data_IF_266693120259
#
_entry.id   IF_266693120259
#
_cell.length_a   1.000
_cell.length_b   1.000
_cell.length_c   1.000
_cell.angle_alpha   90.00
_cell.angle_beta   90.00
_cell.angle_gamma   90.00
#
_symmetry.space_group_name_H-M   'P 1'
#
loop_
_entity.id
_entity.type
_entity.pdbx_description
1 polymer ?
#
# COMPACT_ATOMS: atom_id res chain seq x y z
N UNK A 1 38.37 -21.30 25.28
CA UNK A 1 37.91 -20.20 24.32
C UNK A 1 37.10 -19.92 25.77
N UNK A 2 37.55 -18.52 25.17
CA UNK A 2 37.28 -16.96 26.18
C UNK A 2 35.91 -16.86 26.81
N UNK A 3 35.45 -16.53 27.79
CA UNK A 3 34.03 -16.36 28.68
C UNK A 3 34.39 -14.67 28.90
N UNK A 4 33.80 -14.38 28.41
CA UNK A 4 33.41 -12.88 28.60
C UNK A 4 32.51 -12.08 28.62
N UNK A 5 31.47 -12.13 30.06
CA UNK A 5 30.34 -11.64 30.34
C UNK A 5 31.18 -10.03 30.43
N UNK A 6 30.20 -8.99 29.89
CA UNK A 6 29.96 -7.80 30.49
C UNK A 6 28.98 -7.03 31.25
N UNK A 7 29.39 -6.71 32.25
CA UNK A 7 28.08 -6.28 33.31
C UNK A 7 28.17 -4.74 32.91
N UNK A 8 26.91 -3.92 33.02
CA UNK A 8 26.55 -2.90 32.86
C UNK A 8 26.81 -2.43 34.14
N UNK A 9 27.56 -1.27 34.94
CA UNK A 9 27.74 -0.80 36.07
C UNK A 9 26.76 0.35 35.43
N UNK A 10 25.74 0.46 36.60
CA UNK A 10 24.97 2.15 36.70
C UNK A 10 25.95 2.91 37.77
N UNK A 11 26.39 3.92 37.81
CA UNK A 11 26.78 5.18 38.81
C UNK A 11 25.51 6.17 39.50
N UNK A 12 25.53 6.14 40.63
CA UNK A 12 24.19 6.75 41.17
C UNK A 12 24.87 8.13 41.86
N UNK A 13 23.93 9.12 42.21
CA UNK A 13 24.52 10.40 42.82
C UNK A 13 25.40 12.00 42.47
N UNK A 14 24.00 13.21 42.31
CA UNK A 14 23.77 13.44 43.25
C UNK A 14 23.27 14.85 42.68
N UNK A 15 22.14 15.42 43.46
CA UNK A 15 21.31 17.07 43.33
C UNK A 15 22.15 17.85 44.32
N UNK A 16 21.78 18.77 43.83
CA UNK A 16 21.17 19.98 45.17
C UNK A 16 20.35 20.40 44.47
N UNK A 17 19.39 21.15 45.79
CA UNK A 17 18.19 21.75 45.69
C UNK A 17 18.20 23.09 45.77
N UNK A 18 16.87 24.02 45.54
CA UNK A 18 16.36 25.10 45.93
C UNK A 18 16.05 26.49 45.17
N UNK A 19 14.71 26.47 44.68
CA UNK A 19 13.96 26.87 45.16
C UNK A 19 13.41 28.54 44.06
N UNK A 20 12.21 28.29 43.50
CA UNK A 20 11.26 29.54 43.56
C UNK A 20 10.50 29.13 43.23
N UNK A 21 9.12 29.57 43.96
CA UNK A 21 7.57 29.36 43.80
C UNK A 21 7.52 30.47 42.59
N UNK A 22 6.97 29.68 41.51
CA UNK A 22 5.41 30.16 41.17
C UNK A 22 4.30 29.49 40.75
N UNK A 23 3.67 29.86 41.47
CA UNK A 23 1.92 28.82 40.94
C UNK A 23 1.53 29.56 39.59
N UNK A 24 1.67 29.13 38.66
CA UNK A 24 0.43 28.92 37.56
C UNK A 24 -0.63 27.48 37.23
N UNK A 25 -1.94 27.90 37.19
CA UNK A 25 -2.97 27.56 36.70
C UNK A 25 -2.20 26.23 35.67
N UNK A 26 -2.64 24.80 35.96
CA UNK A 26 -2.96 24.12 34.73
C UNK A 26 -3.91 24.81 33.82
N UNK A 27 -4.05 25.01 32.60
CA UNK A 27 -4.95 24.67 31.64
C UNK A 27 -5.40 23.52 30.91
N UNK A 28 -6.13 22.68 31.34
CA UNK A 28 -6.61 21.40 31.01
C UNK A 28 -6.67 21.33 29.05
N UNK A 29 -5.62 20.12 28.40
CA UNK A 29 -6.24 19.10 28.02
C UNK A 29 -7.00 19.35 26.73
N UNK A 30 -7.62 20.85 26.35
CA UNK A 30 -8.88 20.83 25.36
C UNK A 30 -8.30 21.26 23.78
N UNK A 31 -7.03 22.22 23.65
CA UNK A 31 -6.51 22.74 22.87
C UNK A 31 -5.78 22.38 21.66
N UNK A 32 -5.50 21.21 21.90
CA UNK A 32 -4.48 20.60 20.48
C UNK A 32 -5.03 19.95 19.13
N UNK A 33 -6.66 20.28 19.38
CA UNK A 33 -7.89 20.06 18.60
C UNK A 33 -8.10 21.01 17.44
N UNK A 34 -8.06 22.24 18.15
CA UNK A 34 -8.22 23.31 17.37
C UNK A 34 -7.04 24.17 16.93
N UNK A 35 -5.96 24.06 17.43
CA UNK A 35 -5.17 24.92 16.54
C UNK A 35 -4.76 23.44 15.45
N UNK A 36 -5.02 21.91 14.95
CA UNK A 36 -5.06 21.78 13.97
C UNK A 36 -6.07 22.26 12.64
N UNK A 37 -7.13 22.89 13.30
CA UNK A 37 -8.13 22.67 12.49
C UNK A 37 -7.90 24.74 12.06
N UNK A 38 -7.54 25.88 13.01
CA UNK A 38 -7.29 26.75 12.12
C UNK A 38 -5.47 26.92 11.48
N UNK A 39 -5.45 25.80 10.99
CA UNK A 39 -3.60 25.79 9.90
C UNK A 39 -5.05 25.70 8.38
N UNK A 40 -5.80 24.88 8.36
CA UNK A 40 -6.58 24.83 7.55
C UNK A 40 -7.49 26.26 6.75
N UNK A 41 -7.62 27.18 7.25
CA UNK A 41 -8.43 28.58 6.89
C UNK A 41 -7.63 29.54 6.25
N UNK A 42 -5.96 29.13 6.19
CA UNK A 42 -5.31 30.24 6.15
C UNK A 42 -4.75 29.87 4.67
N UNK A 43 -4.47 28.95 3.66
CA UNK A 43 -4.91 28.73 2.06
C UNK A 43 -5.67 29.64 1.55
N UNK A 44 -5.72 30.62 0.89
CA UNK A 44 -6.93 31.22 0.14
C UNK A 44 -6.69 30.70 -1.26
N UNK A 45 -7.70 30.34 -2.04
CA UNK A 45 -7.42 31.12 -3.28
C UNK A 45 -6.62 30.07 -4.40
N UNK A 46 -7.66 28.74 -4.68
CA UNK A 46 -7.69 28.76 -6.07
C UNK A 46 -8.60 27.25 -6.13
N UNK A 47 -9.46 26.97 -7.29
CA UNK A 47 -10.76 26.59 -7.43
C UNK A 47 -10.50 25.04 -6.82
N UNK A 48 -11.61 24.65 -5.59
CA UNK A 48 -12.16 23.63 -5.62
C UNK A 48 -12.70 23.06 -6.44
N UNK A 49 -12.20 22.57 -8.14
CA UNK A 49 -12.98 21.56 -9.02
C UNK A 49 -13.63 20.82 -7.95
N UNK A 50 -15.13 20.51 -8.40
CA UNK A 50 -16.36 19.88 -8.18
C UNK A 50 -15.63 18.41 -7.84
N UNK A 51 -15.40 17.68 -6.46
CA UNK A 51 -15.06 16.25 -6.63
C UNK A 51 -15.80 15.27 -7.21
N UNK A 52 -15.81 14.49 -7.78
CA UNK A 52 -16.66 13.43 -8.95
C UNK A 52 -16.75 12.71 -7.39
N UNK A 53 -18.06 12.10 -7.58
CA UNK A 53 -18.58 11.12 -6.33
C UNK A 53 -17.23 9.85 -6.44
N UNK A 54 -17.15 9.23 -5.15
CA UNK A 54 -16.02 8.43 -4.92
C UNK A 54 -16.42 7.51 -5.99
N UNK A 55 -15.62 6.80 -6.41
CA UNK A 55 -15.54 5.16 -7.28
C UNK A 55 -16.06 4.34 -6.24
N UNK A 56 -17.58 3.75 -6.27
CA UNK A 56 -17.46 2.68 -5.56
C UNK A 56 -17.17 1.62 -5.89
N UNK A 57 -16.52 0.89 -4.67
CA UNK A 57 -15.72 -0.34 -5.26
C UNK A 57 -16.33 -1.28 -4.86
N UNK A 58 -16.55 -2.19 -5.52
CA UNK A 58 -17.45 -3.54 -5.27
C UNK A 58 -16.27 -4.65 -4.35
N UNK A 59 -15.56 -4.42 -4.04
CA UNK A 59 -14.35 -5.12 -3.05
C UNK A 59 -16.27 -5.56 -1.46
N UNK A 60 -15.94 -6.75 -1.33
CA UNK A 60 -16.52 -7.03 -0.24
C UNK A 60 -16.42 -6.22 1.27
N UNK A 61 -15.64 -4.43 1.19
CA UNK A 61 -15.23 -4.38 2.24
C UNK A 61 -16.20 -3.18 2.24
N UNK A 62 -16.96 -3.18 3.66
CA UNK A 62 -17.37 -2.19 4.22
C UNK A 62 -16.76 -0.12 4.35
N UNK A 63 -15.80 -0.70 3.50
CA UNK A 63 -14.96 1.10 3.88
C UNK A 63 -14.89 1.44 2.13
N UNK A 64 -14.83 3.08 2.37
CA UNK A 64 -14.89 3.36 1.62
C UNK A 64 -13.46 2.86 0.44
N UNK A 65 -13.17 3.28 -0.85
CA UNK A 65 -12.06 2.96 -1.97
C UNK A 65 -10.87 4.32 -1.03
N UNK A 66 -9.67 4.11 -1.28
CA UNK A 66 -8.63 4.78 -0.80
C UNK A 66 -8.78 5.65 -1.65
N UNK A 67 -7.86 6.84 -0.74
CA UNK A 67 -7.73 8.55 -1.34
C UNK A 67 -6.56 8.28 -1.61
N UNK A 68 -5.98 9.12 -2.59
CA UNK A 68 -4.85 9.77 -3.33
C UNK A 68 -4.45 10.89 -3.29
N UNK A 69 -3.40 11.72 -2.45
CA UNK A 69 -2.89 13.23 -2.65
C UNK A 69 -2.11 12.95 -3.47
N UNK A 70 -2.31 13.55 -4.61
CA UNK A 70 -1.00 13.67 -5.66
C UNK A 70 -0.39 14.99 -5.21
N UNK A 71 1.21 15.47 -4.88
CA UNK A 71 1.87 16.54 -4.32
C UNK A 71 2.71 16.71 -5.97
N UNK A 72 3.45 18.15 -5.89
CA UNK A 72 3.88 19.03 -6.84
C UNK A 72 4.46 19.60 -6.74
N UNK A 73 4.62 20.28 -7.87
CA UNK A 73 5.17 22.04 -7.69
C UNK A 73 4.45 22.74 -9.01
N UNK A 74 3.75 24.00 -8.50
CA UNK A 74 3.64 25.34 -9.32
C UNK A 74 4.95 25.90 -10.11
N UNK A 75 4.04 26.66 -11.10
CA UNK A 75 5.30 27.49 -11.85
C UNK A 75 5.95 28.28 -11.01
N UNK A 76 5.71 28.62 -9.68
CA UNK A 76 6.61 29.78 -8.66
C UNK A 76 7.46 28.79 -7.97
N UNK A 77 7.30 27.60 -8.12
CA UNK A 77 8.28 26.40 -7.37
C UNK A 77 7.77 25.86 -5.96
N UNK A 78 6.60 26.55 -5.37
CA UNK A 78 5.70 26.40 -4.29
C UNK A 78 5.20 24.48 -4.29
N UNK A 79 5.24 24.15 -3.33
CA UNK A 79 4.74 22.39 -3.02
C UNK A 79 3.31 22.77 -3.42
N UNK A 80 2.46 22.42 -4.20
CA UNK A 80 1.19 22.03 -4.07
C UNK A 80 0.20 20.46 -4.35
N UNK A 81 -1.07 20.39 -3.90
CA UNK A 81 -1.58 19.39 -4.62
C UNK A 81 -1.59 19.51 -5.78
N UNK A 82 -1.36 18.74 -6.65
CA UNK A 82 -2.22 18.61 -8.31
C UNK A 82 -3.41 17.86 -8.11
N UNK A 83 -3.63 17.14 -7.30
CA UNK A 83 -5.07 16.08 -7.06
C UNK A 83 -5.31 15.63 -5.42
N UNK A 84 -6.11 15.68 -5.28
CA UNK A 84 -6.79 14.81 -4.11
C UNK A 84 -8.36 13.66 -4.36
N UNK A 85 -7.77 12.92 -4.67
CA UNK A 85 -9.24 12.18 -5.37
C UNK A 85 -9.21 10.81 -4.41
N UNK A 86 -10.25 9.78 -4.96
CA UNK A 86 -10.16 8.42 -4.69
C UNK A 86 -9.20 8.07 -6.19
N UNK A 87 -8.71 7.30 -5.80
CA UNK A 87 -7.64 6.58 -6.54
C UNK A 87 -8.01 6.51 -7.86
N UNK A 88 -7.53 6.88 -8.53
CA UNK A 88 -7.86 7.33 -10.29
C UNK A 88 -8.17 5.98 -10.89
N UNK A 89 -7.57 4.92 -10.73
CA UNK A 89 -7.20 3.99 -11.29
C UNK A 89 -8.04 2.57 -10.48
N UNK A 90 -8.95 2.06 -10.19
CA UNK A 90 -9.93 1.05 -9.32
C UNK A 90 -9.95 -0.31 -10.77
N UNK A 91 -9.42 -1.07 -10.06
CA UNK A 91 -9.20 -2.49 -11.02
C UNK A 91 -9.89 -3.72 -10.40
N UNK A 92 -11.33 -4.37 -10.93
CA UNK A 92 -11.76 -5.46 -10.24
C UNK A 92 -11.81 -6.30 -11.42
N UNK A 93 -11.27 -7.82 -10.89
CA UNK A 93 -11.53 -8.65 -11.31
C UNK A 93 -12.96 -9.78 -11.40
N UNK A 94 -13.20 -9.36 -12.17
CA UNK A 94 -14.65 -10.81 -12.22
C UNK A 94 -14.64 -12.20 -12.00
N UNK A 95 -13.64 -12.66 -13.02
CA UNK A 95 -12.99 -13.99 -12.78
C UNK A 95 -12.89 -14.15 -10.84
N UNK A 96 -12.69 -13.55 -10.26
CA UNK A 96 -12.11 -13.38 -9.12
C UNK A 96 -12.88 -12.37 -7.52
N UNK A 97 -14.37 -12.52 -8.14
CA UNK A 97 -14.78 -11.33 -6.96
C UNK A 97 -14.42 -10.81 -6.02
N UNK A 98 -14.17 -9.70 -5.62
CA UNK A 98 -13.70 -8.97 -4.21
C UNK A 98 -11.77 -9.14 -4.68
N UNK A 99 -11.34 -9.55 -5.24
CA UNK A 99 -9.87 -8.80 -5.73
C UNK A 99 -10.02 -7.60 -6.46
N UNK A 100 -9.23 -6.77 -5.60
CA UNK A 100 -9.54 -5.32 -6.48
C UNK A 100 -8.22 -4.65 -5.79
N UNK A 101 -7.92 -4.11 -7.19
CA UNK A 101 -6.18 -3.50 -7.38
C UNK A 101 -6.78 -1.80 -7.33
N UNK A 102 -5.87 -1.46 -6.18
CA UNK A 102 -5.82 0.08 -6.16
C UNK A 102 -4.98 0.76 -6.81
N UNK A 103 -4.52 1.32 -7.64
CA UNK A 103 -3.54 1.85 -8.70
C UNK A 103 -2.97 3.18 -8.73
N UNK A 104 -2.33 2.98 -7.50
CA UNK A 104 -1.93 4.62 -6.61
C UNK A 104 -0.98 5.50 -7.70
N UNK A 105 0.66 4.82 -7.80
CA UNK A 105 1.42 5.62 -8.47
C UNK A 105 2.60 4.82 -9.23
N UNK A 106 2.82 5.33 -10.50
CA UNK A 106 4.14 4.37 -10.62
C UNK A 106 5.28 5.23 -11.60
N UNK A 107 6.13 4.87 -11.46
CA UNK A 107 7.52 5.95 -11.98
C UNK A 107 8.22 4.65 -13.00
N UNK A 108 8.91 4.86 -14.13
CA UNK A 108 9.58 4.11 -14.82
C UNK A 108 11.30 4.89 -14.90
N UNK A 109 11.99 3.73 -15.05
CA UNK A 109 12.88 4.04 -14.38
C UNK A 109 13.50 4.78 -13.22
N UNK A 110 14.53 5.38 -13.31
CA UNK A 110 14.90 6.32 -12.00
C UNK A 110 13.87 7.72 -12.60
N UNK A 111 13.23 8.16 -11.43
CA UNK A 111 12.11 9.44 -11.81
C UNK A 111 13.03 10.58 -11.67
N UNK A 112 12.58 11.88 -12.54
CA UNK A 112 13.17 13.11 -11.90
C UNK A 112 11.56 13.59 -11.17
N UNK A 113 12.44 14.44 -10.38
CA UNK A 113 11.68 14.91 -9.39
C UNK A 113 11.48 16.49 -9.64
N UNK A 114 11.09 16.85 -10.72
CA UNK A 114 10.20 18.22 -10.72
C UNK A 114 9.20 18.79 -10.50
N UNK A 115 8.56 17.55 -9.90
CA UNK A 115 7.51 18.23 -8.98
C UNK A 115 6.20 18.51 -10.43
N UNK A 116 6.39 18.61 -11.69
CA UNK A 116 5.88 19.48 -12.76
C UNK A 116 5.26 18.25 -13.58
N UNK A 117 5.72 17.13 -13.02
CA UNK A 117 5.57 15.92 -14.10
C UNK A 117 3.72 15.44 -14.11
N UNK A 118 3.48 15.54 -15.55
CA UNK A 118 1.66 14.82 -15.23
C UNK A 118 1.49 13.36 -14.53
N UNK A 119 0.63 13.01 -13.99
CA UNK A 119 0.13 11.80 -13.19
C UNK A 119 0.53 10.70 -14.33
N UNK A 120 1.71 9.94 -13.76
CA UNK A 120 1.63 9.01 -14.29
C UNK A 120 0.61 7.72 -14.62
N UNK A 121 -0.83 8.03 -13.95
CA UNK A 121 -1.55 7.03 -14.18
C UNK A 121 -2.50 7.30 -15.07
N UNK A 122 -2.41 8.55 -15.12
CA UNK A 122 -3.32 8.77 -16.79
C UNK A 122 -3.08 8.29 -18.03
N UNK A 123 -1.41 7.60 -17.95
CA UNK A 123 -1.28 6.08 -19.09
C UNK A 123 -1.52 5.44 -18.67
N UNK A 124 -2.39 4.93 -18.14
CA UNK A 124 -2.60 3.47 -17.17
C UNK A 124 -1.55 2.95 -16.19
N UNK A 125 -1.93 1.78 -16.37
CA UNK A 125 -0.95 0.84 -15.56
C UNK A 125 -0.29 -0.35 -16.20
N UNK A 126 0.40 -1.43 -15.48
CA UNK A 126 1.20 -2.53 -15.65
C UNK A 126 1.32 -3.19 -14.48
N UNK A 127 1.65 -4.90 -14.99
CA UNK A 127 1.61 -5.38 -13.74
C UNK A 127 2.76 -5.42 -13.00
N UNK A 128 4.06 -4.98 -13.36
CA UNK A 128 5.17 -4.31 -12.82
C UNK A 128 5.92 -3.43 -13.57
N UNK A 129 6.62 -2.42 -12.34
CA UNK A 129 7.56 -1.67 -12.93
C UNK A 129 9.25 -2.37 -13.60
N UNK A 130 9.73 -2.03 -14.81
CA UNK A 130 10.92 -2.54 -15.36
C UNK A 130 11.91 -1.73 -14.08
N UNK A 131 13.26 -1.99 -14.92
CA UNK A 131 14.52 -1.79 -14.27
C UNK A 131 14.60 -0.07 -13.43
N UNK A 132 14.41 -0.25 -12.16
CA UNK A 132 14.47 0.95 -11.59
C UNK A 132 13.20 2.12 -11.12
N UNK A 133 12.56 1.26 -12.31
CA UNK A 133 10.96 1.82 -12.15
C UNK A 133 10.49 1.43 -10.43
N UNK A 134 9.41 2.06 -10.30
CA UNK A 134 8.83 1.82 -9.05
C UNK A 134 6.97 1.95 -8.96
N UNK A 135 6.35 1.32 -8.34
CA UNK A 135 4.87 0.88 -8.24
C UNK A 135 4.85 1.29 -6.70
N UNK A 136 3.39 1.67 -6.49
CA UNK A 136 2.62 2.17 -5.61
C UNK A 136 1.32 1.54 -5.72
N UNK A 137 0.24 0.66 -5.16
CA UNK A 137 -0.44 -0.24 -5.39
C UNK A 137 -1.36 -0.44 -4.21
N UNK A 138 -2.51 -0.47 -3.79
CA UNK A 138 -2.85 -1.87 -2.65
C UNK A 138 -4.08 -2.73 -3.12
N UNK A 139 -3.98 -3.63 -2.88
CA UNK A 139 -4.64 -4.83 -3.10
C UNK A 139 -5.69 -5.33 -2.26
N UNK A 140 -6.76 -5.39 -2.78
CA UNK A 140 -8.41 -5.70 -1.67
C UNK A 140 -7.83 -7.40 -1.95
N UNK A 141 -7.67 -8.34 -1.24
CA UNK A 141 -7.83 -9.49 -1.47
C UNK A 141 -9.08 -10.20 -0.65
N UNK A 142 -10.02 -11.04 -1.38
CA UNK A 142 -11.42 -11.29 -1.68
C UNK A 142 -11.38 -11.84 0.05
N UNK A 143 -12.33 -12.44 0.45
CA UNK A 143 -12.52 -13.42 1.80
C UNK A 143 -12.22 -14.56 1.74
N UNK A 144 -11.93 -15.42 2.60
CA UNK A 144 -11.08 -16.75 2.66
C UNK A 144 -12.57 -17.54 1.59
N UNK A 145 -12.14 -18.17 0.33
CA UNK A 145 -12.97 -18.90 -0.25
C UNK A 145 -13.26 -20.12 0.78
N UNK A 146 -14.71 -20.69 0.82
CA UNK A 146 -15.36 -21.80 1.35
C UNK A 146 -14.69 -22.94 0.76
N UNK A 147 -15.08 -23.68 1.82
CA UNK A 147 -14.61 -25.50 0.83
C UNK A 147 -15.60 -25.52 -0.29
N UNK A 148 -14.92 -26.10 -1.00
CA UNK A 148 -15.87 -26.08 -2.66
C UNK A 148 -16.07 -25.21 -3.49
N UNK A 149 -15.34 -23.90 -2.98
CA UNK A 149 -15.74 -22.94 -4.14
C UNK A 149 -15.31 -23.03 -5.20
N UNK A 150 -16.81 -22.51 -6.43
CA UNK A 150 -16.01 -22.20 -7.32
C UNK A 150 -16.03 -21.02 -8.05
N UNK A 151 -14.99 -20.75 -9.10
CA UNK A 151 -15.15 -19.20 -10.09
C UNK A 151 -16.43 -19.25 -10.41
N UNK A 152 -17.15 -17.97 -11.31
CA UNK A 152 -18.45 -17.36 -11.73
C UNK A 152 -18.26 -18.75 -12.78
N UNK A 153 -19.76 -19.06 -13.18
CA UNK A 153 -19.68 -19.83 -14.64
C UNK A 153 -18.69 -19.67 -15.32
N UNK A 154 -18.60 -20.88 -16.45
CA UNK A 154 -17.57 -20.33 -17.76
C UNK A 154 -16.21 -19.98 -17.46
N UNK A 155 -15.95 -19.44 -16.24
CA UNK A 155 -14.63 -19.09 -15.83
C UNK A 155 -13.21 -20.29 -15.94
N UNK A 156 -12.31 -20.36 -16.71
CA UNK A 156 -10.87 -21.25 -16.54
C UNK A 156 -10.17 -20.47 -16.17
N UNK A 157 -9.06 -21.10 -15.73
CA UNK A 157 -7.97 -20.50 -15.27
C UNK A 157 -7.37 -19.65 -16.56
N UNK A 158 -7.16 -19.82 -17.32
CA UNK A 158 -6.43 -19.44 -18.82
C UNK A 158 -7.36 -18.28 -18.94
N UNK A 159 -8.91 -18.28 -18.95
CA UNK A 159 -9.61 -16.90 -18.92
C UNK A 159 -9.17 -16.24 -17.86
N UNK A 160 -8.92 -16.41 -17.07
CA UNK A 160 -8.91 -15.54 -15.84
C UNK A 160 -7.52 -14.59 -15.65
N UNK A 161 -6.76 -15.28 -16.62
CA UNK A 161 -5.66 -14.82 -16.21
C UNK A 161 -5.24 -13.51 -17.68
N UNK A 162 -6.45 -14.70 -18.89
CA UNK A 162 -6.43 -13.30 -19.74
C UNK A 162 -7.34 -12.59 -19.55
N UNK A 163 -8.58 -11.86 -18.83
CA UNK A 163 -8.85 -11.11 -17.72
C UNK A 163 -8.21 -10.10 -17.36
N UNK A 164 -6.73 -10.50 -16.56
CA UNK A 164 -6.42 -9.78 -15.30
C UNK A 164 -5.56 -9.45 -16.25
N UNK A 165 -4.53 -10.00 -17.56
CA UNK A 165 -3.85 -9.20 -18.44
C UNK A 165 -4.78 -7.86 -18.84
N UNK A 166 -6.00 -8.52 -19.57
CA UNK A 166 -6.53 -7.04 -20.47
C UNK A 166 -6.61 -6.02 -19.27
N UNK A 167 -7.30 -5.95 -17.96
CA UNK A 167 -7.45 -5.36 -16.89
C UNK A 167 -6.29 -4.52 -16.52
N UNK A 168 -5.14 -5.33 -16.29
CA UNK A 168 -3.66 -5.34 -15.56
C UNK A 168 -2.83 -5.62 -16.39
N UNK A 169 -2.72 -4.61 -17.50
CA UNK A 169 -1.44 -4.67 -18.48
C UNK A 169 -0.27 -6.38 -17.87
N UNK A 170 -0.22 -7.11 -18.46
CA UNK A 170 0.59 -8.42 -18.37
C UNK A 170 0.81 -9.19 -17.13
N UNK A 171 -0.18 -8.70 -16.47
CA UNK A 171 -0.65 -9.77 -15.45
C UNK A 171 -0.30 -10.79 -14.87
N UNK A 172 -1.13 -11.58 -16.14
CA UNK A 172 -1.05 -12.86 -16.11
C UNK A 172 0.16 -13.55 -16.81
N UNK A 173 1.12 -13.20 -17.12
CA UNK A 173 2.34 -13.22 -17.72
C UNK A 173 3.13 -14.15 -16.56
N UNK A 174 3.04 -13.35 -15.11
CA UNK A 174 4.01 -13.59 -13.80
C UNK A 174 3.11 -14.53 -13.48
N UNK A 175 2.23 -15.43 -13.74
CA UNK A 175 1.77 -16.22 -12.81
C UNK A 175 2.16 -18.18 -13.29
N UNK A 176 2.15 -18.78 -12.24
CA UNK A 176 2.68 -20.35 -13.07
C UNK A 176 1.12 -20.92 -13.10
N UNK A 177 1.09 -21.22 -14.17
CA UNK A 177 -0.24 -22.16 -14.89
C UNK A 177 -0.17 -23.59 -13.97
N UNK A 178 0.89 -23.99 -13.84
CA UNK A 178 0.92 -25.18 -13.10
C UNK A 178 0.29 -25.03 -11.66
N UNK A 179 0.65 -23.78 -10.98
CA UNK A 179 0.47 -23.69 -9.40
C UNK A 179 -0.65 -22.55 -9.48
N UNK A 180 -1.93 -22.87 -8.99
CA UNK A 180 -2.91 -21.60 -8.69
C UNK A 180 -1.98 -20.45 -7.84
N UNK A 181 -2.08 -19.53 -8.04
CA UNK A 181 -1.78 -17.99 -7.46
C UNK A 181 -0.58 -18.18 -7.30
N UNK A 182 0.24 -19.21 -7.73
CA UNK A 182 1.55 -18.80 -7.51
C UNK A 182 2.05 -17.60 -8.48
N UNK A 183 2.88 -16.98 -8.42
CA UNK A 183 3.49 -16.05 -9.26
C UNK A 183 4.42 -15.20 -8.92
N UNK A 184 5.71 -15.10 -9.87
CA UNK A 184 7.16 -14.26 -9.95
C UNK A 184 6.74 -12.89 -10.69
N UNK A 185 7.56 -12.14 -10.18
CA UNK A 185 8.28 -10.74 -10.81
C UNK A 185 9.64 -10.31 -10.84
N UNK A 186 10.02 -9.52 -11.60
CA UNK A 186 11.31 -9.46 -11.78
C UNK A 186 11.07 -7.96 -10.50
N UNK A 187 10.60 -8.24 -9.52
CA UNK A 187 10.85 -7.03 -8.56
C UNK A 187 11.61 -7.31 -7.02
N UNK A 188 11.84 -6.46 -6.20
CA UNK A 188 11.70 -6.51 -5.16
C UNK A 188 10.18 -5.54 -4.13
N UNK A 189 9.29 -6.42 -3.83
CA UNK A 189 7.94 -6.10 -3.22
C UNK A 189 8.32 -5.64 -2.21
N UNK A 190 8.36 -4.35 -0.85
CA UNK A 190 8.04 -3.73 0.16
C UNK A 190 6.49 -3.85 0.53
N UNK A 191 6.12 -5.14 0.79
CA UNK A 191 4.41 -5.37 1.20
C UNK A 191 4.35 -4.83 2.73
N UNK A 192 2.91 -4.57 2.77
CA UNK A 192 2.48 -4.28 4.28
C UNK A 192 1.09 -4.46 4.11
N UNK A 193 0.63 -5.55 5.49
CA UNK A 193 -0.64 -5.93 6.05
C UNK A 193 -1.45 -4.49 6.36
N UNK A 194 -2.19 -3.94 5.37
CA UNK A 194 -2.58 -2.30 5.93
C UNK A 194 -4.17 -3.12 7.08
N UNK A 195 -4.66 -3.90 6.57
CA UNK A 195 -6.20 -4.33 7.31
C UNK A 195 -6.00 -5.93 6.90
N UNK A 196 -6.60 -6.55 7.99
CA UNK A 196 -6.67 -7.80 7.76
C UNK A 196 -5.33 -8.55 8.59
N UNK A 197 -5.53 -10.20 7.95
CA UNK A 197 -4.54 -11.21 8.03
C UNK A 197 -4.47 -11.55 6.99
N UNK A 198 -3.00 -11.98 6.18
CA UNK A 198 -2.10 -12.49 5.08
C UNK A 198 -1.71 -13.63 5.61
N UNK A 199 -1.89 -15.24 5.03
CA UNK A 199 -0.94 -15.80 4.46
C UNK A 199 0.28 -15.93 3.41
N UNK A 200 1.33 -15.50 3.54
CA UNK A 200 2.40 -15.70 2.63
C UNK A 200 2.65 -16.98 2.54
N UNK A 201 2.83 -17.93 1.07
CA UNK A 201 3.10 -19.22 0.79
C UNK A 201 4.82 -18.66 -0.49
N UNK A 202 5.74 -19.54 -0.27
CA UNK A 202 6.51 -19.57 -1.07
C UNK A 202 6.43 -21.62 -1.47
N UNK A 203 8.19 -21.45 -2.49
CA UNK A 203 8.18 -23.17 -2.50
C UNK A 203 8.13 -23.85 -1.61
N UNK A 204 8.10 -25.21 -2.27
CA UNK A 204 7.56 -26.19 -0.80
C UNK A 204 6.76 -26.36 0.23
N UNK A 205 5.49 -25.65 0.19
CA UNK A 205 4.43 -25.36 1.13
C UNK A 205 5.05 -24.32 2.37
N UNK A 206 6.33 -24.15 2.46
CA UNK A 206 6.88 -22.85 3.12
C UNK A 206 5.81 -21.97 3.67
N UNK A 207 5.03 -21.38 4.83
CA UNK A 207 4.14 -20.22 4.80
C UNK A 207 4.55 -19.53 6.35
N UNK A 208 4.46 -18.28 5.88
CA UNK A 208 4.20 -17.68 7.42
C UNK A 208 2.21 -16.88 7.47
N UNK A 209 2.33 -16.37 8.37
CA UNK A 209 1.03 -15.94 9.17
C UNK A 209 1.40 -14.28 9.25
N UNK A 210 1.22 -13.34 8.67
CA UNK A 210 0.80 -11.99 8.69
C UNK A 210 0.01 -11.29 9.15
N UNK A 211 0.02 -10.24 10.44
CA UNK A 211 -1.34 -9.60 10.54
C UNK A 211 -0.80 -8.39 10.39
N UNK A 212 -2.13 -7.28 11.08
CA UNK A 212 -2.38 -5.87 10.88
C UNK A 212 -1.37 -5.68 11.03
N UNK A 213 -0.43 -4.69 10.32
CA UNK A 213 0.64 -3.70 10.98
C UNK A 213 2.29 -4.99 10.67
N UNK A 214 2.24 -6.02 9.95
CA UNK A 214 3.02 -6.94 9.58
C UNK A 214 3.48 -6.36 8.40
N UNK A 215 5.22 -6.13 8.31
CA UNK A 215 5.79 -6.53 6.65
C UNK A 215 6.42 -7.58 6.27
N UNK A 216 6.24 -7.33 4.70
CA UNK A 216 6.97 -8.19 3.95
C UNK A 216 7.97 -7.87 3.13
N UNK A 217 9.22 -8.00 2.84
CA UNK A 217 10.05 -7.83 2.04
C UNK A 217 10.57 -9.39 1.02
N UNK A 218 9.45 -8.88 -0.45
CA UNK A 218 9.70 -10.27 -1.22
C UNK A 218 10.31 -9.62 -1.95
N UNK A 219 11.66 -10.05 -1.98
CA UNK A 219 13.13 -10.43 -2.84
C UNK A 219 13.11 -11.09 -4.01
N UNK A 220 11.53 -10.72 -5.17
CA UNK A 220 12.32 -11.21 -6.26
C UNK A 220 11.66 -13.07 -6.39
N UNK A 221 10.95 -13.53 -5.24
CA UNK A 221 10.86 -14.86 -5.63
C UNK A 221 9.25 -15.27 -5.16
N UNK A 222 9.36 -16.93 -6.42
CA UNK A 222 7.91 -17.16 -6.30
C UNK A 222 7.26 -17.58 -5.08
N UNK A 223 6.38 -16.73 -5.12
CA UNK A 223 5.17 -16.52 -4.05
C UNK A 223 3.69 -16.85 -4.53
N UNK A 224 2.04 -16.86 -3.34
CA UNK A 224 1.19 -16.51 -3.47
C UNK A 224 0.86 -15.94 -1.86
N UNK A 225 -0.58 -15.38 -2.17
CA UNK A 225 -1.25 -14.76 -0.86
C UNK A 225 -2.33 -15.23 -1.04
N UNK A 226 -2.53 -16.18 0.02
CA UNK A 226 -3.90 -16.37 0.98
C UNK A 226 -4.46 -15.61 2.08
N UNK A 227 -5.79 -14.95 2.10
CA UNK A 227 -6.55 -14.43 3.36
C UNK A 227 -6.72 -15.08 3.95
N UNK A 228 -6.73 -16.18 5.04
CA UNK A 228 -7.20 -16.95 5.78
C UNK A 228 -8.58 -16.48 6.36
N UNK A 229 -9.12 -15.18 6.85
CA UNK A 229 -10.28 -14.90 7.50
C UNK A 229 -11.52 -14.26 6.12
N UNK A 230 -12.64 -14.88 7.25
CA UNK A 230 -13.96 -14.22 6.41
C UNK A 230 -14.54 -12.91 6.07
N UNK A 231 -13.25 -12.47 6.31
CA UNK A 231 -13.46 -11.00 5.80
C UNK A 231 -12.73 -10.46 4.57
N UNK A 232 -12.33 -9.36 4.04
CA UNK A 232 -11.36 -9.06 2.99
C UNK A 232 -9.95 -8.43 3.81
N UNK A 233 -8.85 -9.06 2.91
CA UNK A 233 -7.27 -8.57 3.48
C UNK A 233 -6.90 -7.24 2.38
N UNK A 234 -6.56 -5.93 3.05
CA UNK A 234 -6.08 -5.18 2.29
C UNK A 234 -4.52 -5.24 2.55
N UNK A 235 -4.04 -4.98 1.77
CA UNK A 235 -2.27 -5.23 1.61
C UNK A 235 -1.75 -3.66 0.59
N UNK A 236 -0.89 -3.45 0.96
CA UNK A 236 -0.27 -2.01 0.38
C UNK A 236 1.21 -3.04 -0.29
N UNK A 237 1.51 -2.64 -1.35
CA UNK A 237 2.67 -3.00 -1.99
C UNK A 237 3.29 -1.62 -2.87
N UNK A 238 4.85 -1.96 -2.59
CA UNK A 238 5.85 -1.08 -3.34
C UNK A 238 6.20 -1.71 -4.11
N UNK A 239 6.61 -2.03 -4.94
CA UNK A 239 7.64 -2.70 -5.93
C UNK A 239 8.52 -1.46 -6.56
N UNK A 240 9.75 -2.21 -6.66
CA UNK A 240 11.16 -1.51 -7.13
C UNK A 240 11.77 -3.01 -8.60
N UNK A 241 11.41 -2.49 -9.53
CA UNK A 241 11.67 -3.25 -10.63
C UNK A 241 13.52 -3.34 -10.43
N UNK A 242 13.56 -4.36 -10.51
CA UNK A 242 14.80 -5.12 -10.87
C UNK A 242 15.07 -5.57 -12.15
N UNK A 243 16.63 -6.38 -12.19
CA UNK A 243 17.12 -7.14 -13.03
C UNK A 243 17.20 -8.69 -12.30
N UNK A 244 16.69 -9.46 -12.75
CA UNK A 244 17.40 -10.95 -12.83
C UNK A 244 18.61 -11.55 -13.34
N UNK A 245 19.23 -11.85 -12.45
CA UNK A 245 21.03 -12.47 -12.49
C UNK A 245 20.77 -13.80 -12.97
#
# INVERSE_FOLDING_TARGET
MSKFSWLWRATSRNKPQDDDKTSSEQPEGGDRRRLLQALSALVGGSALTAMSPPAEAKDASELPPPKRALTGRDAAGKSVFKSFDVTSKVVEIDSNPGLTFYELYRTEGVPQLTGMEPDPMLAGTVAFPGPGGTMFRLISYPPRRPEGWKPPAGVTFKSALEEMSEKVPRMGDHFDLSAPGMHTSDTIDYGVVVRGEMTLELDDGQTVHLRQGDCIVQNGTRHRWRNPLPEPCLMAFISVGGQRA
#
